data_IF_402193350632
#
_entry.id   IF_402193350632
#
_cell.length_a   1.000
_cell.length_b   1.000
_cell.length_c   1.000
_cell.angle_alpha   90.00
_cell.angle_beta   90.00
_cell.angle_gamma   90.00
#
_symmetry.space_group_name_H-M   'P 1'
#
loop_
_entity.id
_entity.type
_entity.pdbx_description
1 polymer ?
#
# COMPACT_ATOMS: atom_id res chain seq x y z
N UNK A 1 -9.87 1.24 19.25
CA UNK A 1 -8.57 1.53 18.39
C UNK A 1 -8.88 2.55 17.38
N UNK A 2 -8.08 3.12 16.93
CA UNK A 2 -8.94 3.60 14.59
C UNK A 2 -8.18 2.57 14.06
N UNK A 3 -9.06 1.98 12.98
CA UNK A 3 -8.16 1.32 11.81
C UNK A 3 -8.36 2.04 10.95
N UNK A 4 -6.83 2.59 10.16
CA UNK A 4 -7.45 3.41 8.94
C UNK A 4 -6.51 2.50 7.48
N UNK A 5 -7.12 2.84 6.75
CA UNK A 5 -6.74 1.95 5.48
C UNK A 5 -5.77 2.64 4.58
N UNK A 6 -4.75 2.63 4.09
CA UNK A 6 -3.73 4.07 3.79
C UNK A 6 -3.33 3.28 2.79
N UNK A 7 -4.29 4.06 1.38
CA UNK A 7 -4.50 3.53 -0.03
C UNK A 7 -3.41 4.05 -1.02
N UNK A 8 -1.87 3.47 -1.77
CA UNK A 8 -1.24 4.00 -2.28
C UNK A 8 -0.83 3.40 -3.84
N UNK A 9 -0.05 4.44 -4.69
CA UNK A 9 0.39 3.65 -6.16
C UNK A 9 -0.76 4.22 -7.17
N UNK A 10 -1.19 2.94 -7.84
CA UNK A 10 -2.94 3.30 -8.81
C UNK A 10 -2.01 3.14 -10.29
N UNK A 11 -2.81 3.54 -11.12
CA UNK A 11 -2.85 3.12 -12.84
C UNK A 11 -2.28 4.66 -12.75
N UNK A 12 -1.10 5.35 -12.68
CA UNK A 12 -1.02 6.87 -13.01
C UNK A 12 0.63 6.86 -12.96
N UNK A 13 1.17 7.50 -14.09
CA UNK A 13 2.43 8.08 -13.70
C UNK A 13 3.01 8.83 -12.34
N UNK A 14 2.17 9.21 -11.75
CA UNK A 14 2.35 9.71 -10.15
C UNK A 14 2.23 8.60 -9.12
N UNK A 15 2.60 7.13 -9.46
CA UNK A 15 2.36 6.05 -8.98
C UNK A 15 3.58 6.35 -7.56
N UNK A 16 4.28 6.83 -8.23
CA UNK A 16 6.09 7.14 -6.79
C UNK A 16 5.80 8.43 -5.67
N UNK A 17 5.07 9.16 -6.63
CA UNK A 17 4.75 10.01 -6.18
C UNK A 17 3.55 9.89 -4.73
N UNK A 18 2.84 9.24 -5.34
CA UNK A 18 1.70 8.52 -4.33
C UNK A 18 2.27 7.91 -3.08
N UNK A 19 3.12 7.16 -3.64
CA UNK A 19 3.93 5.98 -2.60
C UNK A 19 4.92 7.16 -1.50
N UNK A 20 5.36 8.15 -1.91
CA UNK A 20 6.02 8.56 -1.42
C UNK A 20 5.13 9.88 -0.61
N UNK A 21 4.07 9.98 -0.86
CA UNK A 21 2.94 10.77 0.30
C UNK A 21 2.44 9.32 1.26
N UNK A 22 2.76 8.32 0.75
CA UNK A 22 1.95 7.16 1.93
C UNK A 22 2.95 7.11 2.84
N UNK A 23 4.54 7.04 2.53
CA UNK A 23 5.28 7.13 3.48
C UNK A 23 5.22 8.23 4.60
N UNK A 24 5.12 9.47 4.17
CA UNK A 24 4.96 10.57 5.00
C UNK A 24 3.91 10.58 5.88
N UNK A 25 2.91 10.17 5.33
CA UNK A 25 1.39 9.71 6.67
C UNK A 25 1.39 8.77 7.09
N UNK A 26 2.21 7.41 6.84
CA UNK A 26 2.71 6.40 8.10
C UNK A 26 3.83 7.31 8.76
N UNK A 27 4.76 7.78 8.74
CA UNK A 27 5.33 8.76 9.74
C UNK A 27 5.13 8.98 10.78
N UNK A 28 3.71 9.82 10.22
CA UNK A 28 3.01 10.81 10.89
C UNK A 28 1.92 9.78 12.16
N UNK A 29 1.52 9.08 11.68
CA UNK A 29 0.63 7.93 12.25
C UNK A 29 1.07 7.08 12.84
N UNK A 30 2.24 6.62 12.62
CA UNK A 30 3.33 5.99 13.46
C UNK A 30 3.46 6.32 14.77
N UNK A 31 3.25 7.66 15.11
CA UNK A 31 3.40 8.28 16.29
C UNK A 31 1.80 8.66 17.01
N UNK A 32 0.96 7.55 16.75
CA UNK A 32 -0.51 7.71 17.20
C UNK A 32 -0.84 6.25 17.04
N UNK A 33 -1.46 6.30 18.43
CA UNK A 33 -1.94 4.22 18.66
C UNK A 33 -3.43 4.39 17.75
N UNK A 34 -2.92 4.08 16.44
CA UNK A 34 -4.03 3.86 15.67
C UNK A 34 -3.46 2.75 14.86
N UNK A 35 -3.87 1.51 14.21
CA UNK A 35 -3.84 0.65 13.01
C UNK A 35 -3.90 1.15 11.73
N UNK A 36 -2.67 0.69 11.49
CA UNK A 36 -2.58 1.35 9.70
C UNK A 36 -2.58 -0.19 8.89
N UNK A 37 -3.20 -0.12 7.90
CA UNK A 37 -3.59 -0.88 6.85
C UNK A 37 -2.94 -0.48 5.76
N UNK A 38 -1.42 -0.46 5.15
CA UNK A 38 -1.26 -0.07 3.89
C UNK A 38 -1.37 -0.84 2.66
N UNK A 39 -2.25 -0.53 1.73
CA UNK A 39 -2.62 -0.90 0.61
C UNK A 39 -2.26 -0.53 -0.78
N UNK A 40 -1.23 -1.35 -1.45
CA UNK A 40 -0.88 -0.89 -2.95
C UNK A 40 -1.77 -1.43 -3.83
N UNK A 41 -1.88 -0.52 -4.71
CA UNK A 41 -2.95 -0.51 -6.14
C UNK A 41 -2.08 -0.82 -7.26
N UNK A 42 -2.05 -1.79 -7.82
CA UNK A 42 -1.17 -1.96 -9.40
C UNK A 42 -1.78 -1.12 -10.24
N UNK A 43 -1.19 -1.06 -11.67
CA UNK A 43 -1.75 -0.68 -13.19
C UNK A 43 -2.65 -1.42 -13.61
N UNK A 44 -3.16 -2.60 -13.33
CA UNK A 44 -4.02 -3.30 -13.32
C UNK A 44 -5.51 -2.68 -12.49
N UNK A 45 -5.63 -2.06 -11.40
CA UNK A 45 -6.18 -2.19 -10.12
C UNK A 45 -6.75 -2.88 -9.23
N UNK A 46 -5.72 -3.88 -9.53
CA UNK A 46 -5.65 -4.91 -7.85
C UNK A 46 -5.32 -4.39 -7.10
N UNK A 47 -5.59 -4.68 -5.72
CA UNK A 47 -5.10 -4.51 -4.44
C UNK A 47 -4.35 -5.23 -3.84
N UNK A 48 -3.14 -5.09 -2.93
CA UNK A 48 -2.64 -6.09 -2.60
C UNK A 48 -2.14 -5.17 -0.54
N UNK A 49 -2.15 -6.19 -0.21
CA UNK A 49 -1.95 -5.89 1.33
C UNK A 49 -1.02 -5.72 1.35
N UNK A 50 0.20 -4.29 2.08
CA UNK A 50 1.46 -4.66 2.03
C UNK A 50 1.78 -4.39 3.65
N UNK A 51 3.11 -4.71 3.67
CA UNK A 51 3.60 -4.41 5.63
C UNK A 51 4.06 -2.67 5.04
N UNK A 52 4.25 -1.96 6.10
CA UNK A 52 4.91 -0.79 6.22
C UNK A 52 6.63 -1.10 5.63
N UNK A 53 6.85 -1.67 6.05
CA UNK A 53 8.36 -2.04 5.40
C UNK A 53 9.03 -2.48 4.14
N UNK A 54 7.90 -2.97 3.59
CA UNK A 54 7.17 -3.18 2.24
C UNK A 54 7.48 -1.36 1.23
N UNK A 55 6.55 -0.45 2.02
CA UNK A 55 6.94 0.61 1.27
C UNK A 55 7.97 1.31 1.70
N UNK A 56 8.65 1.20 2.17
CA UNK A 56 10.12 1.57 2.56
C UNK A 56 10.57 1.30 1.36
N UNK A 57 10.58 -0.08 1.13
CA UNK A 57 12.09 -0.67 0.40
C UNK A 57 12.04 -0.92 -0.87
N UNK A 58 10.79 -0.61 -1.43
CA UNK A 58 10.53 -0.66 -3.00
C UNK A 58 10.17 0.48 -3.73
N UNK A 59 10.45 0.72 -5.05
CA UNK A 59 10.11 1.45 -5.80
C UNK A 59 8.54 0.70 -6.56
N UNK A 60 7.99 1.43 -7.22
CA UNK A 60 6.80 1.15 -7.93
C UNK A 60 7.53 0.11 -8.80
N UNK A 61 8.25 -0.07 -9.66
CA UNK A 61 8.96 -0.61 -10.55
C UNK A 61 9.34 -2.42 -9.39
N UNK A 62 9.83 -2.46 -8.40
CA UNK A 62 9.91 -3.27 -7.12
C UNK A 62 8.81 -4.26 -6.88
N UNK A 63 7.55 -3.61 -6.81
CA UNK A 63 6.12 -4.00 -6.24
C UNK A 63 5.87 -4.41 -7.72
N UNK A 64 5.79 -4.06 -8.86
CA UNK A 64 5.37 -4.55 -10.03
C UNK A 64 5.67 -5.69 -10.28
N UNK A 65 7.17 -5.75 -10.08
CA UNK A 65 8.32 -7.04 -10.41
C UNK A 65 7.44 -8.13 -9.60
N UNK A 66 7.30 -8.04 -7.75
CA UNK A 66 7.53 -8.84 -6.91
C UNK A 66 6.09 -9.44 -6.59
N UNK A 67 4.90 -8.47 -6.68
CA UNK A 67 3.62 -8.60 -6.59
C UNK A 67 2.80 -9.77 -7.44
N UNK A 68 3.25 -9.62 -8.89
CA UNK A 68 3.08 -10.26 -9.92
C UNK A 68 4.13 -11.64 -9.93
N UNK A 69 4.77 -11.76 -8.43
CA UNK A 69 5.06 -13.54 -8.81
C UNK A 69 4.80 -14.18 -7.45
N UNK A 70 4.73 -12.98 -5.88
CA UNK A 70 4.43 -13.73 -4.78
C UNK A 70 2.83 -13.24 -4.64
N UNK A 71 1.91 -12.67 -4.72
CA UNK A 71 0.81 -11.63 -4.21
C UNK A 71 -0.12 -11.94 -4.60
N UNK A 72 -0.68 -12.68 -4.10
CA UNK A 72 -2.61 -12.59 -4.15
C UNK A 72 -3.32 -11.36 -4.13
N UNK A 73 -4.18 -10.86 -4.71
CA UNK A 73 -4.84 -9.45 -4.68
C UNK A 73 -5.70 -9.58 -3.89
N UNK A 74 -6.29 -8.50 -3.48
CA UNK A 74 -7.52 -8.86 -2.26
C UNK A 74 -8.84 -9.24 -3.10
N UNK A 75 -9.64 -9.99 -2.62
CA UNK A 75 -11.33 -10.04 -3.15
C UNK A 75 -11.98 -8.93 -1.91
N UNK A 76 -13.32 -8.78 -2.44
CA UNK A 76 -14.16 -7.86 -1.82
C UNK A 76 -14.59 -8.39 -0.86
N UNK A 77 -13.79 -9.95 -0.23
CA UNK A 77 -14.27 -10.38 0.82
C UNK A 77 -13.13 -10.28 2.04
N UNK A 78 -11.99 -9.66 1.50
CA UNK A 78 -11.00 -9.62 2.21
C UNK A 78 -11.00 -7.89 2.86
N UNK A 79 -12.00 -7.06 2.66
CA UNK A 79 -12.05 -5.93 3.45
C UNK A 79 -12.59 -6.04 4.77
N UNK A 80 -13.26 -6.98 5.08
CA UNK A 80 -13.68 -6.79 6.65
C UNK A 80 -12.66 -6.38 7.69
N UNK A 81 -12.69 -5.35 7.97
CA UNK A 81 -11.92 -4.57 9.01
C UNK A 81 -12.45 -4.36 10.45
#
# INVERSE_FOLDING_TARGET
>A
MLNIALICGGPSAERGISMNSARSVLDHLAQMQVHILPLYVDEQKHFYKILPSQLYSNTPSDFDFKLAQVATPLSATDLKI
#
